data_IF_811441663568
#
_entry.id   IF_811441663568
#
_cell.length_a   1.000
_cell.length_b   1.000
_cell.length_c   1.000
_cell.angle_alpha   90.00
_cell.angle_beta   90.00
_cell.angle_gamma   90.00
#
_symmetry.space_group_name_H-M   'P 1'
#
loop_
_entity.id
_entity.type
_entity.pdbx_description
1 polymer ?
#
# COMPACT_ATOMS: atom_id res chain seq x y z
N UNK A 1 -31.84 5.91 -27.31
CA UNK A 1 -31.21 4.87 -26.64
C UNK A 1 -31.30 4.97 -24.93
N UNK A 2 -31.51 5.97 -24.60
CA UNK A 2 -31.35 6.87 -23.43
C UNK A 2 -32.30 6.43 -22.89
N UNK A 3 -33.54 5.51 -22.57
CA UNK A 3 -34.76 5.40 -22.01
C UNK A 3 -34.54 5.04 -20.39
N UNK A 4 -33.97 4.56 -20.09
CA UNK A 4 -33.55 3.84 -18.71
C UNK A 4 -31.94 4.48 -18.04
N UNK A 5 -31.64 5.92 -17.89
CA UNK A 5 -30.89 6.06 -17.08
C UNK A 5 -31.21 6.51 -15.95
N UNK A 6 -32.36 6.44 -15.57
CA UNK A 6 -33.19 6.95 -14.32
C UNK A 6 -34.61 6.24 -14.48
N UNK A 7 -34.92 5.47 -13.53
CA UNK A 7 -36.05 4.48 -13.00
C UNK A 7 -36.94 4.86 -11.68
N UNK A 8 -37.97 5.70 -11.69
CA UNK A 8 -38.59 4.90 -10.47
C UNK A 8 -39.63 3.69 -10.14
N UNK A 9 -39.52 3.23 -8.76
CA UNK A 9 -39.94 1.99 -8.29
C UNK A 9 -40.85 1.31 -9.27
N UNK A 10 -42.01 1.88 -9.43
CA UNK A 10 -42.97 1.71 -10.35
C UNK A 10 -42.58 1.28 -11.64
N UNK A 11 -42.06 1.77 -12.28
CA UNK A 11 -41.04 1.77 -13.68
C UNK A 11 -40.54 0.62 -13.51
N UNK A 12 -39.38 0.34 -12.82
CA UNK A 12 -38.58 -1.11 -12.04
C UNK A 12 -39.61 -2.15 -12.19
N UNK A 13 -40.94 -2.00 -11.39
CA UNK A 13 -41.53 -3.12 -11.23
C UNK A 13 -42.32 -3.93 -12.51
N UNK A 14 -42.65 -2.59 -13.33
CA UNK A 14 -43.46 -2.79 -14.68
C UNK A 14 -42.35 -3.12 -15.51
N UNK A 15 -41.04 -2.53 -15.69
CA UNK A 15 -40.40 -3.02 -16.58
C UNK A 15 -39.29 -3.62 -16.22
N UNK A 16 -38.89 -4.05 -15.47
CA UNK A 16 -37.42 -5.08 -14.95
C UNK A 16 -36.76 -5.93 -15.56
N UNK A 17 -37.23 -6.58 -17.05
CA UNK A 17 -36.28 -7.42 -17.86
C UNK A 17 -35.66 -6.25 -19.09
N UNK A 18 -36.12 -4.77 -19.25
CA UNK A 18 -35.81 -4.22 -20.20
C UNK A 18 -34.71 -3.53 -19.35
N UNK A 19 -35.27 -2.85 -18.22
CA UNK A 19 -34.47 -2.19 -16.88
C UNK A 19 -33.01 -2.99 -17.06
N UNK A 20 -32.81 -4.30 -16.37
CA UNK A 20 -31.54 -5.16 -16.72
C UNK A 20 -30.87 -5.08 -17.26
N UNK A 21 -31.42 -5.41 -18.91
CA UNK A 21 -31.14 -5.34 -20.38
C UNK A 21 -30.35 -3.80 -20.55
N UNK A 22 -31.29 -3.32 -20.11
CA UNK A 22 -30.43 -1.85 -20.27
C UNK A 22 -29.12 -1.45 -19.25
N UNK A 23 -29.30 -1.81 -18.22
CA UNK A 23 -28.12 -1.72 -17.20
C UNK A 23 -27.04 -2.55 -17.40
N UNK A 24 -26.97 -3.85 -18.46
CA UNK A 24 -25.95 -4.10 -19.22
C UNK A 24 -24.93 -3.60 -20.04
N UNK A 25 -25.74 -2.84 -20.57
CA UNK A 25 -24.83 -1.81 -21.49
C UNK A 25 -24.14 0.02 -20.63
N UNK A 26 -25.17 0.07 -19.65
CA UNK A 26 -24.83 1.45 -18.80
C UNK A 26 -25.74 1.05 -17.59
N UNK A 27 -24.88 1.69 -16.42
CA UNK A 27 -25.80 1.88 -15.01
C UNK A 27 -26.83 2.69 -15.08
N UNK A 28 -28.40 1.69 -14.41
CA UNK A 28 -29.42 2.40 -13.95
C UNK A 28 -29.28 2.91 -12.65
N UNK A 29 -30.25 4.45 -12.87
CA UNK A 29 -30.46 4.26 -10.76
C UNK A 29 -31.86 4.55 -11.24
N UNK A 30 -31.93 3.95 -9.66
CA UNK A 30 -33.47 3.25 -9.17
C UNK A 30 -33.49 4.52 -7.97
N UNK A 31 -35.14 5.21 -8.20
CA UNK A 31 -35.08 6.47 -7.28
C UNK A 31 -36.46 5.75 -6.91
N UNK A 32 -36.59 5.99 -5.11
CA UNK A 32 -37.32 6.42 -4.37
C UNK A 32 -37.93 7.47 -3.67
N UNK A 33 -39.05 7.79 -3.71
CA UNK A 33 -39.14 9.22 -2.92
C UNK A 33 -38.81 10.67 -3.57
N UNK A 34 -38.24 10.63 -4.45
CA UNK A 34 -37.26 11.80 -5.43
C UNK A 34 -36.06 11.53 -5.27
N UNK A 35 -35.52 10.94 -4.27
CA UNK A 35 -34.19 10.46 -3.95
C UNK A 35 -33.55 9.00 -4.73
N UNK A 36 -32.03 8.80 -5.27
CA UNK A 36 -31.57 7.34 -5.74
C UNK A 36 -31.63 6.39 -4.25
N UNK A 37 -32.17 5.58 -4.63
CA UNK A 37 -32.12 4.37 -3.97
C UNK A 37 -31.58 3.59 -4.13
N UNK A 38 -30.87 2.97 -5.10
CA UNK A 38 -29.89 1.92 -5.66
C UNK A 38 -29.40 2.32 -7.20
N UNK A 39 -28.29 1.39 -7.51
CA UNK A 39 -28.11 0.89 -9.20
C UNK A 39 -28.14 0.00 -9.40
N UNK A 40 -28.42 -0.61 -10.38
CA UNK A 40 -28.98 -1.62 -11.03
C UNK A 40 -27.53 -1.56 -12.24
N UNK A 41 -26.78 -2.32 -12.20
CA UNK A 41 -25.21 -2.61 -12.75
C UNK A 41 -24.86 -3.79 -13.17
N UNK A 42 -24.33 -3.79 -14.66
CA UNK A 42 -23.67 -5.27 -14.96
C UNK A 42 -23.14 -5.90 -14.00
N UNK A 43 -22.90 -7.25 -14.42
CA UNK A 43 -21.89 -8.09 -13.17
C UNK A 43 -20.41 -7.95 -13.86
N UNK A 44 -19.95 -7.60 -15.08
CA UNK A 44 -18.61 -6.77 -15.18
C UNK A 44 -18.32 -5.63 -14.63
N UNK A 45 -19.48 -4.79 -14.46
CA UNK A 45 -19.38 -3.14 -13.76
C UNK A 45 -19.29 -2.63 -12.53
N UNK A 46 -20.06 -4.41 -11.81
CA UNK A 46 -19.69 -4.06 -10.67
C UNK A 46 -18.40 -4.92 -10.06
N UNK A 47 -17.59 -5.71 -10.78
CA UNK A 47 -16.90 -7.01 -11.00
C UNK A 47 -15.26 -5.46 -10.83
N UNK A 48 -15.87 -4.64 -11.99
CA UNK A 48 -14.66 -3.74 -12.17
C UNK A 48 -14.96 -2.96 -11.15
N UNK A 49 -15.74 -2.59 -10.67
CA UNK A 49 -15.88 -1.87 -8.92
C UNK A 49 -15.10 -1.99 -8.23
N UNK A 50 -15.24 -3.10 -7.84
CA UNK A 50 -14.28 -4.70 -6.46
C UNK A 50 -13.16 -4.12 -6.92
N UNK A 51 -12.06 -3.89 -7.83
CA UNK A 51 -11.02 -4.15 -7.76
C UNK A 51 -10.41 -4.04 -7.09
N UNK A 52 -9.43 -4.44 -6.58
CA UNK A 52 -8.23 -4.76 -5.77
C UNK A 52 -6.78 -3.79 -6.35
N UNK A 53 -6.26 -3.20 -5.15
CA UNK A 53 -5.16 -2.59 -5.48
C UNK A 53 -4.37 -2.95 -6.52
N UNK A 54 -4.44 -4.02 -6.27
CA UNK A 54 -3.15 -5.36 -7.03
C UNK A 54 -3.47 -5.04 -8.88
N UNK A 55 -4.70 -5.07 -9.14
CA UNK A 55 -5.30 -4.56 -10.69
C UNK A 55 -4.91 -3.17 -11.22
N UNK A 56 -4.26 -2.69 -10.25
CA UNK A 56 -3.90 -1.25 -10.95
C UNK A 56 -2.60 -1.36 -11.06
N UNK A 57 -1.55 -2.26 -10.96
CA UNK A 57 -0.47 -2.57 -10.76
C UNK A 57 0.38 -3.34 -12.06
N UNK A 58 0.88 -2.82 -12.98
CA UNK A 58 1.43 -3.71 -13.65
C UNK A 58 2.09 -5.00 -12.99
N UNK A 59 2.33 -5.78 -14.16
CA UNK A 59 3.20 -7.23 -13.26
C UNK A 59 4.69 -6.92 -13.57
N UNK A 60 4.86 -6.45 -14.80
CA UNK A 60 6.55 -5.96 -14.85
C UNK A 60 6.94 -5.05 -13.91
N UNK A 61 6.13 -4.29 -13.32
CA UNK A 61 6.99 -3.31 -12.47
C UNK A 61 7.98 -3.73 -11.57
N UNK A 62 9.29 -3.23 -11.26
CA UNK A 62 10.10 -3.62 -10.60
C UNK A 62 9.86 -4.03 -9.39
N UNK A 63 9.42 -3.62 -8.91
CA UNK A 63 8.66 -3.56 -7.04
C UNK A 63 7.71 -4.93 -7.08
N UNK A 64 7.11 -5.12 -8.23
CA UNK A 64 5.96 -6.13 -7.81
C UNK A 64 6.97 -7.63 -8.22
N UNK A 65 8.37 -7.37 -9.51
CA UNK A 65 9.14 -8.67 -10.00
C UNK A 65 10.03 -9.27 -8.46
N UNK A 66 10.37 -7.77 -7.66
CA UNK A 66 11.19 -8.00 -6.47
C UNK A 66 11.04 -8.24 -5.29
N UNK A 67 9.67 -8.08 -5.06
CA UNK A 67 8.71 -8.19 -3.43
C UNK A 67 8.83 -9.96 -3.28
N UNK A 68 8.68 -10.79 -3.74
CA UNK A 68 9.16 -12.43 -3.73
C UNK A 68 10.14 -12.33 -2.89
N UNK A 69 11.29 -12.03 -3.28
CA UNK A 69 12.60 -11.74 -2.58
C UNK A 69 13.19 -10.89 -1.50
N UNK A 70 12.03 -9.83 -0.95
CA UNK A 70 12.05 -8.92 0.14
C UNK A 70 11.36 -9.68 0.92
N UNK A 71 10.22 -10.14 0.22
CA UNK A 71 9.10 -11.13 1.23
C UNK A 71 9.85 -12.38 2.17
N UNK A 72 10.46 -13.20 0.89
CA UNK A 72 11.65 -14.02 1.70
C UNK A 72 12.67 -13.87 2.87
N UNK A 73 13.19 -12.53 2.41
CA UNK A 73 14.10 -12.04 3.46
C UNK A 73 13.50 -12.02 5.18
N UNK A 74 12.30 -11.28 4.58
CA UNK A 74 11.68 -10.74 5.74
C UNK A 74 11.22 -12.04 6.34
N UNK A 75 10.75 -13.15 6.10
CA UNK A 75 10.25 -14.57 6.53
C UNK A 75 11.52 -15.10 7.54
N UNK A 76 12.69 -14.81 6.82
CA UNK A 76 14.01 -15.31 7.66
C UNK A 76 14.12 -14.77 8.88
N UNK A 77 13.80 -13.43 8.77
CA UNK A 77 14.17 -12.52 10.24
C UNK A 77 12.46 -12.30 10.61
N UNK A 78 11.80 -13.74 10.63
CA UNK A 78 10.50 -13.53 11.52
C UNK A 78 10.88 -13.28 12.59
N UNK A 79 11.52 -13.86 13.59
CA UNK A 79 11.62 -13.94 14.96
C UNK A 79 11.63 -12.48 15.66
N UNK A 80 12.85 -11.86 14.71
CA UNK A 80 12.80 -10.31 14.68
C UNK A 80 11.69 -9.05 14.62
N UNK A 81 11.32 -9.78 13.81
CA UNK A 81 9.87 -9.00 13.55
C UNK A 81 8.47 -9.20 14.63
N UNK A 82 8.82 -10.70 14.93
CA UNK A 82 8.01 -10.87 15.91
C UNK A 82 8.38 -9.45 17.66
N UNK A 83 9.49 -9.89 17.99
CA UNK A 83 10.69 -9.17 18.96
C UNK A 83 9.63 -7.56 19.02
N UNK A 84 10.48 -6.97 17.38
CA UNK A 84 9.60 -5.51 17.61
C UNK A 84 8.16 -5.68 17.40
N UNK A 85 7.06 -6.73 17.17
CA UNK A 85 5.92 -6.68 17.71
C UNK A 85 5.35 -6.61 18.79
N UNK A 86 6.41 -7.16 20.12
CA UNK A 86 5.98 -7.59 21.17
C UNK A 86 6.21 -6.06 22.11
N UNK A 87 7.06 -5.11 21.36
CA UNK A 87 7.12 -3.84 21.64
C UNK A 87 6.03 -2.77 22.27
N UNK A 88 6.09 -2.35 23.73
CA UNK A 88 5.06 -1.68 24.00
C UNK A 88 4.97 -0.45 23.05
N UNK A 89 3.71 0.22 22.00
CA UNK A 89 4.14 1.05 21.97
C UNK A 89 3.86 1.11 20.20
N UNK A 90 4.23 0.48 19.55
CA UNK A 90 4.12 -0.39 17.75
C UNK A 90 2.30 -0.26 17.53
N UNK A 91 1.49 0.20 16.45
CA UNK A 91 0.64 0.08 16.27
C UNK A 91 0.58 -0.12 14.81
N UNK A 92 1.80 -0.07 14.12
CA UNK A 92 1.46 -0.92 12.24
C UNK A 92 2.72 -2.13 13.06
N UNK A 93 2.44 -2.97 12.16
CA UNK A 93 3.23 -4.36 12.23
C UNK A 93 5.07 -3.99 11.60
N UNK A 94 5.59 -4.50 12.13
CA UNK A 94 6.86 -4.00 11.77
C UNK A 94 7.32 -4.49 10.28
N UNK A 95 6.66 -5.15 10.15
CA UNK A 95 7.23 -5.97 8.47
C UNK A 95 6.42 -4.69 7.77
N UNK A 96 5.19 -4.24 7.98
CA UNK A 96 4.65 -3.26 7.34
C UNK A 96 5.32 -1.54 7.04
N UNK A 97 5.69 -1.75 8.58
CA UNK A 97 7.09 -0.38 9.15
C UNK A 97 8.47 -0.52 7.83
N UNK A 98 9.08 -1.28 8.29
CA UNK A 98 9.95 -2.18 7.13
C UNK A 98 9.54 -1.83 6.01
N UNK A 99 8.60 -2.29 5.10
CA UNK A 99 8.20 -1.92 3.71
C UNK A 99 8.10 -0.36 3.07
N UNK A 100 7.53 0.55 4.77
CA UNK A 100 7.26 1.98 4.13
C UNK A 100 8.56 2.35 4.30
N UNK A 101 9.49 1.93 5.15
CA UNK A 101 10.67 2.51 4.89
C UNK A 101 11.52 2.48 3.85
N UNK A 102 11.67 1.09 3.13
CA UNK A 102 12.13 0.31 2.07
C UNK A 102 11.13 1.51 0.79
N UNK A 103 10.08 1.32 0.79
CA UNK A 103 9.46 2.83 -0.09
C UNK A 103 10.32 4.18 -0.01
N UNK A 104 10.35 4.78 1.21
CA UNK A 104 11.20 5.81 1.38
C UNK A 104 12.64 5.93 0.64
N UNK A 105 13.22 4.58 1.16
CA UNK A 105 15.03 4.74 0.44
C UNK A 105 14.86 4.26 -1.00
N UNK A 106 13.90 3.61 -1.95
CA UNK A 106 13.77 3.32 -3.03
C UNK A 106 13.23 4.26 -3.72
N UNK A 107 12.90 5.12 -3.47
CA UNK A 107 11.57 6.41 -4.19
C UNK A 107 11.95 7.74 -3.44
N UNK A 108 13.59 7.93 -2.88
CA UNK A 108 14.18 8.89 -2.54
C UNK A 108 13.34 9.66 -1.37
N UNK A 109 11.91 9.90 -0.87
CA UNK A 109 11.09 10.54 -0.54
C UNK A 109 11.46 11.41 0.68
N UNK A 110 11.54 12.12 0.94
CA UNK A 110 12.04 13.81 1.41
C UNK A 110 11.82 13.15 2.75
N UNK A 111 10.50 13.01 3.39
CA UNK A 111 9.77 13.30 4.81
C UNK A 111 9.24 12.52 5.06
N UNK A 112 8.78 12.05 6.52
CA UNK A 112 7.84 11.25 6.81
C UNK A 112 6.50 11.57 6.63
N UNK A 113 6.16 12.90 6.23
CA UNK A 113 4.87 13.89 6.16
C UNK A 113 4.45 13.18 4.37
N UNK A 114 5.55 13.56 3.58
CA UNK A 114 5.17 13.13 2.09
C UNK A 114 4.95 11.46 1.97
N UNK A 115 5.91 10.68 2.65
CA UNK A 115 6.04 9.33 2.47
C UNK A 115 4.33 8.75 3.44
N UNK A 116 3.69 9.39 4.13
CA UNK A 116 2.33 9.40 4.62
C UNK A 116 1.39 9.67 3.46
N UNK A 117 2.13 11.13 2.73
CA UNK A 117 0.72 11.84 2.05
C UNK A 117 0.68 10.37 0.27
N UNK A 118 1.93 9.82 -0.02
CA UNK A 118 2.25 8.87 -0.57
C UNK A 118 1.78 7.66 -0.42
N UNK A 119 1.41 7.01 1.02
CA UNK A 119 0.14 5.86 1.31
C UNK A 119 -1.04 6.45 1.05
N UNK A 120 -1.22 7.87 1.11
CA UNK A 120 -2.78 7.97 0.63
C UNK A 120 -3.28 7.90 -0.15
N UNK A 121 -2.19 8.37 -1.30
CA UNK A 121 -3.09 8.15 -3.09
C UNK A 121 -2.19 7.17 -4.01
N UNK A 122 -0.97 7.03 -3.44
CA UNK A 122 0.06 6.30 -3.92
C UNK A 122 -0.23 4.60 -4.36
N UNK A 123 -1.08 3.94 -5.31
CA UNK A 123 -1.55 2.57 -5.04
C UNK A 123 -0.35 1.63 -5.38
N UNK A 124 0.67 2.15 -5.71
CA UNK A 124 1.82 1.04 -5.95
C UNK A 124 1.94 0.94 -4.63
N UNK A 125 2.48 2.44 -4.16
CA UNK A 125 2.91 1.95 -2.23
C UNK A 125 1.87 1.37 -1.44
N UNK A 126 0.57 1.66 -1.74
CA UNK A 126 -0.60 1.09 -0.59
C UNK A 126 0.00 -0.33 -1.06
N UNK A 127 0.04 -0.74 -2.15
CA UNK A 127 -0.28 -2.25 -2.21
C UNK A 127 1.35 -2.76 -1.83
N UNK A 128 1.99 -2.42 -1.88
CA UNK A 128 3.33 -2.96 -1.17
C UNK A 128 3.43 -3.08 -0.12
N UNK A 129 2.86 -2.45 0.58
CA UNK A 129 2.89 -2.74 2.55
C UNK A 129 1.80 -2.92 2.75
N UNK A 130 0.56 -3.37 1.60
CA UNK A 130 -0.72 -4.43 2.28
C UNK A 130 -1.58 -3.41 2.58
N UNK A 131 -2.08 -2.15 2.27
CA UNK A 131 -3.72 -1.52 2.28
C UNK A 131 -4.27 -1.80 0.77
N UNK A 132 -5.22 -2.20 1.26
CA UNK A 132 -6.58 -1.75 -0.09
C UNK A 132 -7.02 -0.84 -0.05
N UNK A 133 -7.47 -0.57 -1.38
CA UNK A 133 -8.13 0.59 -1.68
C UNK A 133 -8.66 1.47 -0.73
N UNK A 134 -9.74 1.22 -0.03
CA UNK A 134 -10.33 1.85 0.85
C UNK A 134 -9.75 2.06 2.42
N UNK A 135 -9.12 1.42 2.56
CA UNK A 135 -8.29 1.00 3.83
C UNK A 135 -7.59 2.40 4.53
N UNK A 136 -8.09 3.05 5.81
CA UNK A 136 -7.75 4.31 6.20
C UNK A 136 -5.93 4.36 6.68
N UNK A 137 -5.22 5.24 6.13
CA UNK A 137 -3.88 5.28 6.34
C UNK A 137 -3.64 5.71 7.72
N UNK A 138 -2.76 5.20 8.62
CA UNK A 138 -2.80 5.47 10.44
C UNK A 138 -2.68 6.93 10.21
N UNK A 139 -2.89 7.17 11.16
CA UNK A 139 -2.39 8.48 11.55
C UNK A 139 -1.02 9.17 11.50
N UNK A 140 -0.93 10.17 11.11
CA UNK A 140 0.54 10.79 10.99
C UNK A 140 1.71 10.64 12.02
N UNK A 141 1.11 10.84 13.54
CA UNK A 141 1.69 10.40 14.47
C UNK A 141 2.20 9.04 15.24
N UNK A 142 1.41 8.21 14.71
CA UNK A 142 1.45 7.16 14.68
C UNK A 142 2.19 6.74 13.41
N UNK A 143 2.34 6.51 12.31
CA UNK A 143 3.76 6.48 11.52
C UNK A 143 4.69 6.88 12.10
N UNK A 144 5.26 7.88 12.32
CA UNK A 144 6.27 8.94 12.45
C UNK A 144 6.95 7.95 13.87
N UNK A 145 5.89 7.77 14.97
CA UNK A 145 6.69 6.61 16.18
C UNK A 145 6.84 5.39 16.43
N UNK A 146 6.08 4.74 14.92
CA UNK A 146 6.40 3.33 15.27
C UNK A 146 7.59 3.08 14.07
N UNK A 147 7.87 4.49 12.84
CA UNK A 147 9.08 4.51 12.49
C UNK A 147 10.34 4.61 13.44
N UNK A 148 10.00 5.28 14.37
CA UNK A 148 11.19 6.10 15.23
C UNK A 148 11.39 4.82 15.99
N UNK A 149 10.41 4.35 16.57
CA UNK A 149 10.94 2.67 17.39
C UNK A 149 11.66 1.87 16.48
N UNK A 150 11.33 1.67 15.13
CA UNK A 150 11.99 0.36 14.48
C UNK A 150 13.47 1.15 14.29
N UNK A 151 13.28 1.96 13.77
CA UNK A 151 14.88 2.87 13.39
C UNK A 151 15.44 2.89 14.81
N UNK A 152 14.98 2.70 16.24
CA UNK A 152 15.66 2.98 17.65
C UNK A 152 16.10 0.82 17.57
N UNK A 153 16.06 0.14 16.84
CA UNK A 153 16.56 -1.20 16.89
C UNK A 153 17.66 -1.22 15.74
N UNK A 154 19.02 -1.30 16.10
CA UNK A 154 19.85 -1.78 15.21
C UNK A 154 19.74 -2.97 14.41
N UNK A 155 19.38 -3.98 15.06
CA UNK A 155 19.12 -5.41 13.90
C UNK A 155 17.88 -4.99 12.87
N UNK A 156 17.17 -3.77 13.35
CA UNK A 156 15.83 -3.53 12.54
C UNK A 156 16.87 -2.77 11.21
N UNK A 157 17.53 -1.64 11.33
CA UNK A 157 18.03 -0.97 10.64
C UNK A 157 19.18 -1.70 9.58
N UNK A 158 19.85 -2.87 10.14
CA UNK A 158 20.27 -3.69 9.45
C UNK A 158 20.07 -4.93 8.61
N UNK A 159 18.48 -4.81 8.96
CA UNK A 159 17.66 -6.30 8.09
C UNK A 159 17.73 -5.23 6.74
N UNK A 160 16.81 -3.67 6.91
CA UNK A 160 16.78 -3.10 5.95
C UNK A 160 18.13 -2.82 4.62
N UNK A 161 18.90 -2.63 5.47
CA UNK A 161 20.49 -2.41 4.88
C UNK A 161 20.72 -4.07 4.07
N UNK A 162 20.20 -4.76 4.83
CA UNK A 162 20.46 -6.75 3.90
C UNK A 162 19.54 -6.45 3.12
N UNK A 163 18.60 -6.19 2.71
CA UNK A 163 17.29 -5.99 2.21
C UNK A 163 17.78 -5.64 0.81
N UNK A 164 18.56 -4.51 0.95
CA UNK A 164 19.12 -3.57 -0.17
C UNK A 164 20.04 -4.33 -0.71
N UNK A 165 20.89 -4.22 -0.15
CA UNK A 165 22.16 -5.72 -0.51
C UNK A 165 21.74 -6.55 -1.27
N UNK A 166 20.95 -7.40 -0.85
CA UNK A 166 20.97 -8.47 -1.41
C UNK A 166 19.80 -8.62 -2.92
N UNK A 167 19.17 -7.99 -2.17
CA UNK A 167 17.61 -7.53 -3.40
C UNK A 167 18.03 -6.72 -4.34
N UNK A 168 18.61 -5.78 -4.17
CA UNK A 168 18.43 -4.55 -5.28
C UNK A 168 19.94 -3.87 -5.66
N UNK A 169 21.18 -4.25 -5.06
CA UNK A 169 22.39 -4.03 -5.81
C UNK A 169 22.99 -4.34 -6.70
N UNK A 170 22.45 -5.32 -7.10
CA UNK A 170 22.71 -6.16 -8.53
C UNK A 170 21.14 -5.79 -9.82
N UNK A 171 20.52 -5.29 -9.47
CA UNK A 171 19.24 -5.11 -10.08
C UNK A 171 18.80 -3.46 -10.48
N UNK A 172 19.57 -2.73 -9.63
CA UNK A 172 19.61 -1.13 -9.85
C UNK A 172 19.23 -0.51 -11.33
N UNK A 173 20.83 -1.10 -12.10
CA UNK A 173 20.86 -1.12 -13.39
C UNK A 173 19.81 -1.24 -14.40
N UNK A 174 18.93 -1.94 -13.65
CA UNK A 174 18.04 -2.19 -15.04
C UNK A 174 16.45 -1.89 -15.02
N UNK A 175 16.51 -0.76 -13.08
CA UNK A 175 15.39 -0.29 -12.84
C UNK A 175 15.46 1.06 -12.38
N UNK A 176 15.21 1.97 -13.52
CA UNK A 176 15.38 3.65 -13.24
C UNK A 176 14.22 4.36 -12.80
N UNK A 177 13.21 3.77 -12.47
CA UNK A 177 11.99 4.32 -11.83
C UNK A 177 12.49 3.91 -10.36
N UNK A 178 13.51 3.49 -9.58
CA UNK A 178 13.99 3.89 -8.10
C UNK A 178 14.96 4.67 -8.25
N UNK A 179 15.33 5.82 -7.14
CA UNK A 179 15.98 6.57 -6.81
C UNK A 179 16.76 6.40 -5.33
N UNK A 180 17.14 5.43 -5.33
CA UNK A 180 17.91 4.60 -4.05
C UNK A 180 18.43 5.96 -2.79
N UNK A 181 18.11 6.49 -2.09
CA UNK A 181 18.80 7.30 -1.00
C UNK A 181 19.59 6.75 0.16
N UNK A 182 20.76 6.68 -0.80
CA UNK A 182 21.86 5.92 0.26
C UNK A 182 22.66 6.76 0.88
N UNK A 183 22.23 8.72 1.44
CA UNK A 183 22.57 9.39 2.21
C UNK A 183 21.54 9.03 3.87
N UNK A 184 20.34 8.73 3.22
CA UNK A 184 19.00 8.63 3.91
C UNK A 184 19.79 7.19 4.87
N UNK A 185 20.14 6.15 4.41
CA UNK A 185 20.29 4.68 4.63
C UNK A 185 21.80 4.92 5.34
N UNK A 186 22.80 5.51 4.79
CA UNK A 186 23.58 5.66 6.00
C UNK A 186 23.50 6.68 7.36
N UNK A 187 22.45 7.45 7.40
CA UNK A 187 22.45 8.27 8.41
C UNK A 187 21.68 7.48 9.47
N UNK A 188 20.75 6.61 9.18
CA UNK A 188 20.18 5.21 10.28
C UNK A 188 21.05 4.37 10.67
N UNK A 189 21.59 4.01 9.86
CA UNK A 189 23.14 3.24 10.31
C UNK A 189 24.12 4.24 11.14
N UNK A 190 24.57 5.53 11.23
CA UNK A 190 25.04 5.88 12.05
C UNK A 190 24.34 6.47 13.31
N UNK A 191 23.41 6.45 13.25
CA UNK A 191 22.91 6.32 14.82
C UNK A 191 23.26 5.40 15.40
N UNK A 192 23.37 4.28 14.98
CA UNK A 192 23.69 3.11 15.91
C UNK A 192 25.41 3.00 15.82
N UNK A 193 25.92 3.44 15.24
CA UNK A 193 27.40 3.20 15.20
C UNK A 193 28.50 3.73 16.44
N UNK A 194 27.42 4.73 17.28
CA UNK A 194 28.41 5.07 18.28
C UNK A 194 28.25 4.44 19.82
N UNK A 195 27.44 3.50 19.66
CA UNK A 195 26.58 2.93 21.26
C UNK A 195 27.89 0.99 21.28
N UNK A 196 28.23 1.25 19.92
CA UNK A 196 29.79 -0.03 20.22
C UNK A 196 30.95 0.69 20.79
N UNK A 197 31.12 1.71 20.88
CA UNK A 197 32.71 2.74 21.02
C UNK A 197 32.64 2.98 22.81
N UNK A 198 31.26 2.56 23.48
CA UNK A 198 31.40 2.72 25.32
C UNK A 198 31.41 1.33 25.61
N UNK A 199 31.71 0.82 25.57
CA UNK A 199 31.92 -0.94 26.10
C UNK A 199 33.23 -1.51 25.72
N UNK A 200 34.62 -1.14 26.50
CA UNK A 200 35.94 -1.58 26.45
C UNK A 200 36.59 -0.42 27.66
#
# INVERSE_FOLDING_TARGET
MERYSKVGMQELDQRLSKIVEAARKKPVSVYRYGAPWGWIVSQDDWQGALKEVSSYIPAGHSLVLLRPQIDEVLDQHRDLLQALSAEPGMLIAPRTVLQILLLQLLYSVPSEQQLHEQLNYNLLFRWFVGLDLTQRVWGIHVLQRDIATLLGNPRAVQLIQKIIGEVFCGALLHMPEFSLNFALMHTWLARHAHTSTSSN
#
